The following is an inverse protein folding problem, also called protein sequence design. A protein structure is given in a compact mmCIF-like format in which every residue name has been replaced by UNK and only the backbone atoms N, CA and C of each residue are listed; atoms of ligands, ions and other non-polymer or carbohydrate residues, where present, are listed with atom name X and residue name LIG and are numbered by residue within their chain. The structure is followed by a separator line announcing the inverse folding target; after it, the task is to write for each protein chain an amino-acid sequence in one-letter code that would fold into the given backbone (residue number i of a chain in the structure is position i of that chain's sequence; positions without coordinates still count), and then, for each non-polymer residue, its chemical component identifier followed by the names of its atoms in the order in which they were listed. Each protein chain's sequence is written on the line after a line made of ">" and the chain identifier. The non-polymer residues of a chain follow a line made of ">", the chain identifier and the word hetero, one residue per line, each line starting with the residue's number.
data_IF_990231734681
#
_entry.id   IF_990231734681
#
_cell.length_a   1.000
_cell.length_b   1.000
_cell.length_c   1.000
_cell.angle_alpha   90.00
_cell.angle_beta   90.00
_cell.angle_gamma   90.00
#
_symmetry.space_group_name_H-M   'P 1'
#
loop_
_entity.id
_entity.type
_entity.pdbx_description
1 polymer ?
#
# COMPACT_ATOMS: atom_id res chain seq x y z
N UNK A 1 48.86 1.21 -38.45
CA UNK A 1 48.22 0.39 -37.89
C UNK A 1 47.88 -0.54 -36.83
N UNK A 2 48.28 0.33 -35.48
CA UNK A 2 47.71 -0.15 -34.55
C UNK A 2 47.09 0.14 -33.40
N UNK A 3 46.34 1.80 -33.34
CA UNK A 3 45.54 2.57 -32.60
C UNK A 3 44.44 2.17 -32.42
N UNK A 4 44.24 1.20 -33.65
CA UNK A 4 42.91 0.90 -33.39
C UNK A 4 42.98 -0.21 -33.17
N UNK A 5 43.39 -0.95 -32.71
CA UNK A 5 43.16 -2.27 -32.09
C UNK A 5 43.10 -2.60 -30.46
N UNK A 6 44.37 -1.38 -30.07
CA UNK A 6 43.68 -0.74 -28.28
C UNK A 6 42.26 -0.26 -28.03
N UNK A 7 41.83 0.08 -29.23
CA UNK A 7 40.53 0.80 -28.76
C UNK A 7 39.44 -0.37 -28.25
N UNK A 8 39.73 -1.66 -29.23
CA UNK A 8 38.78 -3.20 -29.77
C UNK A 8 38.86 -3.62 -27.98
N UNK A 9 40.01 -3.47 -27.86
CA UNK A 9 40.23 -4.46 -26.31
C UNK A 9 39.44 -3.99 -24.97
N UNK A 10 39.59 -2.82 -24.72
CA UNK A 10 39.30 -2.09 -23.79
C UNK A 10 37.53 -2.19 -23.99
N UNK A 11 36.61 -2.14 -24.81
CA UNK A 11 35.14 -2.27 -24.99
C UNK A 11 34.76 -3.76 -24.56
N UNK A 12 35.60 -4.89 -24.17
CA UNK A 12 35.12 -5.96 -23.97
C UNK A 12 35.11 -6.52 -22.38
N UNK A 13 35.67 -5.30 -21.66
CA UNK A 13 35.59 -5.44 -20.06
C UNK A 13 34.49 -4.48 -19.22
N UNK A 14 32.99 -4.44 -19.92
CA UNK A 14 32.04 -3.31 -18.87
C UNK A 14 30.74 -4.19 -19.44
N UNK A 15 30.82 -5.23 -19.32
CA UNK A 15 29.08 -5.90 -19.29
C UNK A 15 29.60 -7.32 -18.39
N UNK A 16 29.59 -6.47 -16.77
CA UNK A 16 28.93 -7.32 -15.81
C UNK A 16 27.63 -7.05 -15.87
N UNK A 17 26.75 -7.36 -17.05
CA UNK A 17 24.80 -7.71 -16.81
C UNK A 17 25.05 -8.06 -15.36
N UNK A 18 24.63 -6.92 -14.58
CA UNK A 18 23.86 -7.52 -13.25
C UNK A 18 22.38 -7.93 -13.53
N UNK A 19 22.52 -9.29 -14.30
CA UNK A 19 21.68 -10.11 -14.10
C UNK A 19 20.68 -10.01 -12.65
N UNK A 20 19.95 -9.11 -12.15
CA UNK A 20 19.67 -9.15 -11.42
C UNK A 20 18.48 -10.57 -10.92
N UNK A 21 18.58 -11.10 -10.24
CA UNK A 21 18.16 -12.50 -10.21
C UNK A 21 16.62 -12.60 -9.80
N UNK A 22 16.00 -12.66 -10.76
CA UNK A 22 14.90 -13.16 -10.98
C UNK A 22 14.45 -14.19 -10.25
N UNK A 23 13.64 -14.86 -9.84
CA UNK A 23 13.49 -15.55 -8.74
C UNK A 23 12.31 -16.31 -9.98
N UNK A 24 12.33 -18.31 -10.05
CA UNK A 24 11.68 -18.93 -11.18
C UNK A 24 9.78 -18.45 -10.45
N UNK A 25 8.88 -18.52 -11.22
CA UNK A 25 7.59 -18.63 -11.36
C UNK A 25 7.14 -19.40 -9.90
N UNK A 26 7.41 -20.27 -9.88
CA UNK A 26 7.36 -21.17 -8.96
C UNK A 26 7.94 -21.50 -7.50
N UNK A 27 8.83 -20.19 -7.59
CA UNK A 27 9.41 -19.67 -6.41
C UNK A 27 8.83 -18.63 -5.60
N UNK A 28 8.26 -17.66 -6.73
CA UNK A 28 7.68 -16.74 -6.80
C UNK A 28 6.65 -17.39 -5.89
N UNK A 29 5.60 -18.42 -6.44
CA UNK A 29 4.13 -18.49 -5.82
C UNK A 29 4.31 -19.93 -4.62
N UNK A 30 5.48 -20.06 -4.67
CA UNK A 30 5.91 -20.59 -2.79
C UNK A 30 5.58 -19.54 -2.02
N UNK A 31 6.58 -18.42 -2.33
CA UNK A 31 6.31 -17.37 -1.55
C UNK A 31 5.24 -16.70 -1.19
N UNK A 32 4.51 -16.53 -2.57
CA UNK A 32 3.29 -16.22 -2.12
C UNK A 32 1.86 -16.96 -1.48
N UNK A 33 1.95 -18.29 -1.07
CA UNK A 33 1.87 -19.37 -0.42
C UNK A 33 2.03 -19.11 0.87
N UNK A 34 3.13 -19.09 1.15
CA UNK A 34 3.68 -19.00 2.66
C UNK A 34 2.78 -17.68 3.31
N UNK A 35 3.03 -16.29 2.41
CA UNK A 35 2.11 -15.23 2.73
C UNK A 35 0.94 -15.56 2.97
N UNK A 36 0.70 -16.66 2.17
CA UNK A 36 -1.27 -16.75 2.43
C UNK A 36 -1.23 -17.44 4.04
N UNK A 37 -0.41 -18.60 4.33
CA UNK A 37 -0.47 -19.33 5.35
C UNK A 37 -0.38 -18.76 6.44
N UNK A 38 0.80 -17.21 6.49
CA UNK A 38 0.81 -16.77 7.57
C UNK A 38 -0.45 -15.39 7.77
N UNK A 39 -1.14 -14.72 6.44
CA UNK A 39 -2.39 -14.33 6.34
C UNK A 39 -3.66 -14.88 7.42
N UNK A 40 -3.57 -16.39 7.37
CA UNK A 40 -4.55 -17.45 8.07
C UNK A 40 -3.98 -17.42 9.60
N UNK A 41 -2.73 -17.30 9.83
CA UNK A 41 -2.37 -17.49 11.73
C UNK A 41 -2.81 -16.24 11.95
N UNK A 42 -2.73 -14.83 11.05
CA UNK A 42 -3.05 -13.96 11.26
C UNK A 42 -4.94 -13.88 12.40
N UNK A 43 -5.52 -14.61 11.35
CA UNK A 43 -6.89 -14.81 11.50
C UNK A 43 -7.30 -15.91 12.73
N UNK A 44 -6.45 -16.64 12.80
CA UNK A 44 -6.95 -17.73 13.61
C UNK A 44 -6.60 -17.41 15.54
N UNK A 45 -5.87 -15.93 15.48
CA UNK A 45 -5.51 -15.99 16.87
C UNK A 45 -4.08 -16.47 16.93
N UNK A 46 -3.22 -15.32 17.85
CA UNK A 46 -1.91 -15.57 17.71
C UNK A 46 -1.28 -14.85 18.96
N UNK A 47 -0.41 -15.13 20.09
CA UNK A 47 0.34 -14.78 20.69
C UNK A 47 1.01 -13.62 20.69
N UNK A 48 1.49 -12.82 21.52
CA UNK A 48 2.29 -11.40 21.39
C UNK A 48 3.54 -11.82 20.31
N UNK A 49 4.27 -12.76 20.98
CA UNK A 49 5.76 -13.29 20.53
C UNK A 49 5.28 -14.00 19.22
N UNK A 50 4.13 -14.71 18.96
CA UNK A 50 3.97 -15.73 17.53
C UNK A 50 3.70 -13.77 16.66
N UNK A 51 2.54 -13.17 17.25
CA UNK A 51 2.58 -11.86 15.95
C UNK A 51 3.94 -11.13 15.24
N UNK A 52 5.09 -11.43 16.27
CA UNK A 52 5.98 -10.18 16.05
C UNK A 52 7.13 -11.15 15.02
N UNK A 53 6.97 -11.98 15.11
CA UNK A 53 7.36 -13.46 14.40
C UNK A 53 7.04 -13.39 13.07
N UNK A 54 5.71 -13.58 13.10
CA UNK A 54 4.52 -13.63 11.98
C UNK A 54 4.65 -12.41 11.02
N UNK A 55 4.94 -11.00 11.30
CA UNK A 55 4.91 -9.81 10.81
C UNK A 55 6.56 -9.67 10.39
N UNK A 56 7.48 -10.02 11.12
CA UNK A 56 8.85 -9.98 10.96
C UNK A 56 8.95 -10.91 9.10
N UNK A 57 8.26 -12.49 9.66
CA UNK A 57 8.82 -12.50 8.01
C UNK A 57 7.86 -12.66 6.72
N UNK A 58 6.21 -11.91 7.10
CA UNK A 58 5.44 -11.24 6.41
C UNK A 58 6.40 -10.28 5.53
N UNK A 59 7.09 -9.66 6.30
CA UNK A 59 8.21 -8.29 5.61
C UNK A 59 9.01 -8.70 4.76
N UNK A 60 9.60 -9.34 5.12
CA UNK A 60 10.89 -10.53 4.36
C UNK A 60 10.08 -10.84 2.86
N UNK A 61 9.23 -11.70 3.34
CA UNK A 61 8.38 -12.17 1.76
C UNK A 61 7.83 -10.89 0.99
N UNK A 62 7.78 -10.21 1.24
CA UNK A 62 6.65 -9.09 0.84
C UNK A 62 8.28 -8.28 0.18
N UNK A 63 9.26 -8.04 0.53
CA UNK A 63 10.58 -7.92 0.26
C UNK A 63 11.03 -8.61 -0.98
N UNK A 64 11.62 -9.98 -0.62
CA UNK A 64 11.70 -10.62 -1.78
C UNK A 64 10.61 -10.70 -3.14
N UNK A 65 9.44 -10.90 -3.00
CA UNK A 65 8.21 -10.31 -4.02
C UNK A 65 8.55 -9.27 -4.80
N UNK A 66 9.03 -8.18 -4.07
CA UNK A 66 8.90 -6.72 -4.90
C UNK A 66 10.23 -7.08 -5.55
N UNK A 67 11.47 -7.44 -4.40
CA UNK A 67 12.77 -7.50 -5.52
C UNK A 67 13.00 -8.39 -6.33
N UNK A 68 12.47 -9.91 -6.35
CA UNK A 68 12.94 -10.65 -7.39
C UNK A 68 11.76 -11.33 -8.22
N UNK A 69 10.26 -11.20 -7.98
CA UNK A 69 9.27 -11.52 -8.92
C UNK A 69 8.76 -10.74 -9.60
N UNK A 70 9.53 -9.58 -10.19
CA UNK A 70 9.16 -8.94 -10.53
C UNK A 70 8.80 -9.23 -11.95
N UNK A 71 8.03 -9.61 -12.63
CA UNK A 71 7.71 -10.01 -14.01
C UNK A 71 7.84 -9.20 -14.90
N UNK A 72 9.07 -8.52 -15.73
CA UNK A 72 9.62 -7.71 -17.08
C UNK A 72 7.86 -7.96 -17.73
N UNK A 73 7.58 -7.14 -17.82
CA UNK A 73 5.71 -7.03 -18.66
C UNK A 73 6.47 -7.38 -19.96
N UNK A 74 5.86 -8.48 -20.20
CA UNK A 74 5.98 -9.11 -22.02
C UNK A 74 5.41 -8.47 -22.26
N UNK A 75 6.21 -7.38 -23.39
CA UNK A 75 5.27 -6.42 -24.53
C UNK A 75 4.63 -6.97 -25.85
N UNK A 76 3.44 -7.97 -24.85
CA UNK A 76 2.59 -8.56 -25.85
C UNK A 76 0.96 -8.76 -25.45
N UNK A 77 0.35 -8.19 -25.21
CA UNK A 77 -1.26 -7.85 -26.07
C UNK A 77 -2.37 -6.34 -25.35
N UNK A 78 -2.37 -6.10 -26.61
CA UNK A 78 -3.60 -5.07 -26.54
C UNK A 78 -4.49 -4.72 -25.86
N UNK A 79 -4.41 -4.66 -24.63
CA UNK A 79 -5.38 -4.13 -23.96
C UNK A 79 -5.41 -2.69 -23.64
N UNK A 80 -5.75 -1.72 -24.26
CA UNK A 80 -6.14 -0.51 -23.95
C UNK A 80 -6.98 -0.36 -22.98
N UNK A 81 -5.96 -0.27 -21.34
CA UNK A 81 -6.28 0.68 -20.64
C UNK A 81 -5.72 2.00 -20.72
N UNK A 82 -6.64 2.83 -21.51
CA UNK A 82 -6.42 4.57 -21.39
C UNK A 82 -5.92 5.02 -19.67
N UNK A 83 -4.98 4.76 -19.23
CA UNK A 83 -3.88 5.15 -18.08
C UNK A 83 -2.25 5.56 -18.79
N UNK A 84 -2.25 7.23 -19.22
CA UNK A 84 -1.12 8.03 -19.56
C UNK A 84 -0.41 8.01 -18.12
N UNK A 85 0.23 7.39 -17.57
CA UNK A 85 0.45 7.74 -16.21
C UNK A 85 2.20 7.66 -16.20
N UNK A 86 3.01 8.34 -16.67
CA UNK A 86 4.79 8.46 -16.69
C UNK A 86 5.01 8.27 -15.49
N UNK A 87 6.32 7.18 -15.29
CA UNK A 87 6.96 6.72 -13.67
C UNK A 87 7.16 8.02 -13.13
N UNK A 88 6.77 8.77 -12.27
CA UNK A 88 7.62 9.05 -11.19
C UNK A 88 7.18 8.68 -10.12
N UNK A 89 8.10 8.08 -9.31
CA UNK A 89 7.86 7.46 -7.68
C UNK A 89 7.91 8.70 -6.95
N UNK A 90 6.92 9.55 -6.67
CA UNK A 90 6.34 10.27 -5.88
C UNK A 90 6.44 9.72 -5.03
N UNK A 91 7.26 10.05 -3.22
CA UNK A 91 6.87 9.86 -2.43
C UNK A 91 5.72 10.15 -2.34
N UNK A 92 4.91 9.40 -1.23
CA UNK A 92 3.45 9.26 -1.52
C UNK A 92 3.09 9.75 -0.11
N UNK A 93 4.20 10.69 0.86
CA UNK A 93 3.80 11.49 1.95
C UNK A 93 2.91 12.88 1.32
N UNK A 94 2.94 13.44 0.37
CA UNK A 94 2.95 14.52 -0.26
C UNK A 94 1.77 15.18 -0.28
N UNK A 95 0.77 14.14 -0.11
CA UNK A 95 -0.60 14.48 -0.16
C UNK A 95 -1.06 14.46 1.99
N UNK A 96 -0.25 13.90 2.49
CA UNK A 96 -0.65 13.58 3.81
C UNK A 96 0.02 14.99 4.92
N UNK A 97 0.53 15.89 3.76
CA UNK A 97 0.90 17.22 4.11
C UNK A 97 0.03 18.56 3.65
N UNK A 98 -0.07 18.04 2.87
CA UNK A 98 -1.10 19.15 1.75
C UNK A 98 -2.78 19.56 2.79
N UNK A 99 -2.58 20.29 2.89
CA UNK A 99 -3.82 21.23 3.51
C UNK A 99 -4.57 21.48 2.92
N UNK A 100 -5.55 20.50 2.20
CA UNK A 100 -6.54 20.59 1.01
C UNK A 100 -7.45 20.96 2.16
N UNK A 101 -8.19 22.61 1.70
CA UNK A 101 -9.44 23.02 2.44
C UNK A 101 -10.30 22.45 2.54
N UNK A 102 -10.59 21.40 1.31
CA UNK A 102 -12.13 21.05 0.62
C UNK A 102 -11.57 18.96 0.91
N UNK A 103 -11.23 18.70 1.09
CA UNK A 103 -11.18 17.06 1.51
C UNK A 103 -12.28 16.60 2.53
N UNK A 104 -13.45 16.27 1.19
CA UNK A 104 -14.47 15.46 1.88
C UNK A 104 -13.43 14.18 2.29
N UNK A 105 -13.93 13.79 3.44
CA UNK A 105 -13.09 12.80 4.08
C UNK A 105 -13.90 11.39 3.17
N UNK A 106 -13.45 11.38 1.93
CA UNK A 106 -14.14 9.92 1.60
C UNK A 106 -13.94 9.00 2.00
N UNK A 107 -15.11 8.17 3.31
CA UNK A 107 -14.59 7.01 4.05
C UNK A 107 -15.23 6.26 3.51
N UNK A 108 -15.08 4.83 3.10
CA UNK A 108 -15.88 3.99 2.66
C UNK A 108 -16.56 3.04 3.43
N UNK A 109 -17.60 3.70 4.51
CA UNK A 109 -18.51 4.08 5.72
C UNK A 109 -19.40 3.73 4.91
N UNK A 110 -19.89 3.91 3.88
CA UNK A 110 -21.05 3.76 2.95
C UNK A 110 -21.16 3.49 1.43
N UNK A 111 -21.77 2.81 1.29
CA UNK A 111 -21.81 2.43 0.00
C UNK A 111 -22.28 3.10 -1.26
N UNK A 112 -23.75 3.65 -0.35
CA UNK A 112 -25.04 4.39 -1.07
C UNK A 112 -23.94 6.34 -0.94
N UNK A 113 -24.08 6.55 -1.87
CA UNK A 113 -23.44 7.74 -2.06
C UNK A 113 -24.36 9.29 -1.38
N UNK A 114 -25.22 8.59 -1.41
CA UNK A 114 -26.58 9.98 -0.87
C UNK A 114 -26.26 10.11 0.65
N UNK A 115 -26.40 8.90 1.11
CA UNK A 115 -25.61 8.63 2.68
C UNK A 115 -24.20 8.93 3.04
N UNK A 116 -23.43 8.96 2.01
CA UNK A 116 -22.03 9.18 2.16
C UNK A 116 -21.96 10.37 2.35
N UNK A 117 -22.39 11.08 1.62
CA UNK A 117 -22.78 12.87 1.11
C UNK A 117 -23.45 13.43 2.39
N UNK A 118 -24.26 13.08 3.42
CA UNK A 118 -25.10 13.31 4.58
C UNK A 118 -23.88 12.77 5.61
N UNK A 119 -23.32 11.63 5.67
CA UNK A 119 -22.41 11.63 6.18
C UNK A 119 -21.77 12.61 6.63
N UNK A 120 -20.55 13.06 5.41
CA UNK A 120 -19.77 14.23 5.56
C UNK A 120 -19.81 15.70 6.02
N UNK A 121 -21.19 15.67 5.68
CA UNK A 121 -21.76 16.92 6.25
C UNK A 121 -22.08 16.70 7.98
N UNK A 122 -22.70 15.86 8.08
CA UNK A 122 -23.15 15.54 9.59
C UNK A 122 -21.43 15.46 10.82
N UNK A 123 -21.11 14.58 9.81
CA UNK A 123 -19.75 14.33 11.08
C UNK A 123 -18.39 15.21 11.05
N UNK A 124 -18.04 16.20 11.48
CA UNK A 124 -16.82 16.79 12.10
C UNK A 124 -15.41 16.66 12.46
N UNK A 125 -14.38 15.77 12.11
CA UNK A 125 -13.18 15.42 12.89
C UNK A 125 -12.68 16.70 13.85
N UNK A 126 -13.06 16.06 14.91
CA UNK A 126 -12.54 17.05 15.82
C UNK A 126 -10.91 17.06 16.31
N UNK A 127 -10.88 18.75 16.59
CA UNK A 127 -9.41 19.17 16.70
C UNK A 127 -8.09 17.67 17.38
N UNK A 128 -9.06 17.71 18.17
CA UNK A 128 -8.12 16.63 18.96
C UNK A 128 -7.22 15.95 18.39
N UNK A 129 -8.30 14.96 17.33
CA UNK A 129 -8.12 13.43 16.14
C UNK A 129 -7.41 14.19 15.32
N UNK A 130 -7.34 15.49 14.76
CA UNK A 130 -6.13 15.99 14.34
C UNK A 130 -4.60 15.91 14.11
N UNK A 131 -4.32 15.34 15.24
CA UNK A 131 -2.52 15.77 16.05
C UNK A 131 -1.97 15.23 15.45
N UNK A 132 -0.72 15.17 15.35
CA UNK A 132 0.21 14.15 14.54
C UNK A 132 0.90 14.09 15.98
N UNK A 133 0.93 12.60 16.15
CA UNK A 133 1.62 11.90 17.43
C UNK A 133 0.74 12.11 18.33
N UNK A 134 -0.68 11.63 18.15
CA UNK A 134 -1.33 11.53 19.70
C UNK A 134 -1.23 10.25 20.20
N UNK A 135 -1.70 10.89 21.00
CA UNK A 135 -1.88 9.53 22.73
C UNK A 135 -2.07 8.39 22.15
N UNK A 136 -1.95 7.29 22.86
CA UNK A 136 -2.87 6.04 22.35
C UNK A 136 -4.31 6.36 23.31
N UNK A 137 -3.95 6.53 24.23
CA UNK A 137 -5.75 7.36 24.73
C UNK A 137 -6.52 8.44 24.08
N UNK A 138 -5.85 9.12 23.21
CA UNK A 138 -6.57 10.00 22.24
C UNK A 138 -7.00 9.39 21.34
N UNK A 139 -5.77 8.13 20.75
CA UNK A 139 -6.40 7.17 19.66
C UNK A 139 -7.96 6.37 19.62
N UNK A 140 -7.50 5.95 20.87
CA UNK A 140 -9.05 4.74 21.57
C UNK A 140 -10.00 6.04 21.77
N UNK A 141 -9.90 7.12 22.34
CA UNK A 141 -11.26 7.83 22.20
C UNK A 141 -12.00 8.62 20.89
N UNK A 142 -10.78 8.87 20.02
CA UNK A 142 -10.96 9.41 18.63
C UNK A 142 -11.91 8.16 17.68
N UNK A 143 -11.63 7.03 17.73
CA UNK A 143 -12.19 5.83 17.45
C UNK A 143 -13.61 5.76 18.38
N UNK A 144 -13.54 5.53 19.09
CA UNK A 144 -15.29 5.41 20.21
C UNK A 144 -16.12 6.84 19.97
N UNK A 145 -15.68 7.95 19.77
CA UNK A 145 -16.39 9.26 19.63
C UNK A 145 -16.40 9.01 18.09
N UNK A 146 -15.97 8.39 16.98
CA UNK A 146 -16.52 8.12 15.46
C UNK A 146 -17.61 6.91 15.44
N UNK A 147 -17.45 6.15 16.43
CA UNK A 147 -18.39 5.20 16.43
C UNK A 147 -19.85 6.08 17.07
N UNK A 148 -20.12 6.28 18.09
CA UNK A 148 -20.75 6.90 18.19
C UNK A 148 -21.43 7.72 17.82
N UNK A 149 -20.68 8.92 17.09
CA UNK A 149 -21.09 9.66 15.77
C UNK A 149 -22.22 8.74 14.68
N UNK A 150 -21.68 7.38 14.50
CA UNK A 150 -22.03 6.97 13.66
C UNK A 150 -23.47 6.47 13.53
N UNK A 151 -22.97 5.90 14.71
CA UNK A 151 -24.98 5.54 15.72
C UNK A 151 -26.03 6.41 15.64
N UNK A 152 -25.59 7.66 15.79
CA UNK A 152 -26.47 8.53 15.92
C UNK A 152 -26.76 9.11 14.73
N UNK A 153 -26.14 9.27 13.54
CA UNK A 153 -26.58 9.21 12.38
C UNK A 153 -27.21 8.39 11.85
N UNK A 154 -26.71 6.98 12.13
CA UNK A 154 -27.80 6.17 11.54
C UNK A 154 -29.34 6.00 12.33
N UNK A 155 -29.26 6.36 13.82
CA UNK A 155 -30.92 6.28 13.86
C UNK A 155 -31.11 7.37 13.24
N UNK A 156 -30.55 8.59 13.07
CA UNK A 156 -31.43 9.64 12.26
C UNK A 156 -32.15 9.17 10.97
N UNK A 157 -30.62 8.04 10.05
CA UNK A 157 -31.25 8.02 8.68
C UNK A 157 -32.37 7.02 8.47
N UNK A 158 -32.39 6.22 9.23
CA UNK A 158 -33.11 5.50 9.89
C UNK A 158 -34.80 6.34 9.38
N UNK A 159 -34.98 7.52 9.80
CA UNK A 159 -36.16 8.13 9.99
C UNK A 159 -36.83 8.84 8.65
N UNK A 160 -35.86 8.37 7.52
CA UNK A 160 -36.16 9.45 6.16
C UNK A 160 -36.26 7.91 4.94
#
# INVERSE_FOLDING_TARGET
>A
MIKWILLILTTVFATELYADETYSQAHCDSIKKEREAIRSQFRSGYSTKEGERLTARDKVLFTLLADHCNTPKKASSSYQATSSATTKASNSHWLLNQKVSNMSLHSDSYSDQAKLDAWSKFYKLPKRCRKKGMSSADFVWCSEYRGKQKELFEAQWKER
#
